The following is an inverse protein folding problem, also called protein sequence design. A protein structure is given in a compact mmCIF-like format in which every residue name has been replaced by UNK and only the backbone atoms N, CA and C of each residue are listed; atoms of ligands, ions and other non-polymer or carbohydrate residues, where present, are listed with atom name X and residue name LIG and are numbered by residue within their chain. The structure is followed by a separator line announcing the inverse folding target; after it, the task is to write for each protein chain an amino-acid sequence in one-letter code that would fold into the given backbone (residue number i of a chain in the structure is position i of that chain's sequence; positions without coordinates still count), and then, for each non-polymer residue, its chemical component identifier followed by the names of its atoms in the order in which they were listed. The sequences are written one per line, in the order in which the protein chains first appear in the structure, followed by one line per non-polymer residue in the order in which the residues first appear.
data_IF_856344156419
#
_entry.id   IF_856344156419
#
_cell.length_a   1.000
_cell.length_b   1.000
_cell.length_c   1.000
_cell.angle_alpha   90.00
_cell.angle_beta   90.00
_cell.angle_gamma   90.00
#
_symmetry.space_group_name_H-M   'P 1'
#
loop_
_entity.id
_entity.type
_entity.pdbx_description
1 polymer ?
#
# COMPACT_ATOMS: atom_id res chain seq x y z
N UNK A 1 -20.14 -17.50 -16.99
CA UNK A 1 -19.38 -15.71 -17.30
C UNK A 1 -19.92 -15.73 -15.83
N UNK A 2 -18.42 -16.40 -14.52
CA UNK A 2 -18.89 -15.42 -13.12
C UNK A 2 -18.41 -13.66 -13.47
N UNK A 3 -19.67 -13.57 -12.37
CA UNK A 3 -19.21 -11.44 -12.96
C UNK A 3 -18.29 -11.67 -11.19
N UNK A 4 -17.08 -11.29 -11.71
CA UNK A 4 -16.31 -10.53 -10.77
C UNK A 4 -16.29 -9.66 -10.16
N UNK A 5 -16.62 -9.60 -8.53
CA UNK A 5 -17.20 -8.47 -7.52
C UNK A 5 -16.48 -7.08 -8.27
N UNK A 6 -17.19 -6.11 -8.06
CA UNK A 6 -17.22 -4.98 -8.76
C UNK A 6 -15.87 -3.96 -8.47
N UNK A 7 -15.22 -4.93 -7.83
CA UNK A 7 -13.86 -4.06 -6.56
C UNK A 7 -12.94 -4.41 -7.78
N UNK A 8 -12.85 -5.55 -8.43
CA UNK A 8 -11.27 -6.02 -8.91
C UNK A 8 -11.28 -5.46 -10.48
N UNK A 9 -12.58 -4.96 -11.22
CA UNK A 9 -12.13 -4.28 -12.33
C UNK A 9 -12.06 -2.63 -12.48
N UNK A 10 -12.35 -2.26 -11.30
CA UNK A 10 -12.23 -0.82 -10.87
C UNK A 10 -10.15 -0.93 -10.44
N UNK A 11 -9.76 -1.92 -9.68
CA UNK A 11 -8.53 -1.96 -9.47
C UNK A 11 -7.46 -2.07 -10.79
N UNK A 12 -8.22 -2.81 -11.60
CA UNK A 12 -7.18 -3.25 -12.53
C UNK A 12 -7.12 -2.13 -13.45
N UNK A 13 -8.19 -1.29 -13.57
CA UNK A 13 -8.29 -0.30 -14.57
C UNK A 13 -7.70 0.73 -14.02
N UNK A 14 -7.40 1.55 -12.18
CA UNK A 14 -6.42 2.25 -11.91
C UNK A 14 -4.76 2.14 -12.23
N UNK A 15 -4.64 0.34 -11.97
CA UNK A 15 -3.06 0.14 -11.56
C UNK A 15 -2.51 -0.35 -13.62
N UNK A 16 -3.75 -0.44 -14.26
CA UNK A 16 -3.61 -0.10 -16.13
C UNK A 16 -3.49 1.56 -16.21
N UNK A 17 -3.80 2.10 -15.36
CA UNK A 17 -4.00 3.84 -15.66
C UNK A 17 -2.30 4.63 -15.14
N UNK A 18 -1.83 3.62 -14.16
CA UNK A 18 -0.70 3.78 -13.31
C UNK A 18 0.60 3.34 -13.95
N UNK A 19 0.36 2.52 -15.16
CA UNK A 19 1.35 1.72 -15.61
C UNK A 19 1.63 2.85 -16.89
N UNK A 20 0.46 3.18 -17.54
CA UNK A 20 0.35 4.03 -18.60
C UNK A 20 1.37 5.29 -18.32
N UNK A 21 0.73 5.32 -17.27
CA UNK A 21 1.25 7.13 -16.91
C UNK A 21 2.85 7.01 -16.32
N UNK A 22 3.44 5.88 -15.92
CA UNK A 22 4.97 5.48 -15.11
C UNK A 22 5.32 5.34 -16.67
N UNK A 23 5.15 4.71 -17.54
CA UNK A 23 5.50 4.72 -18.91
C UNK A 23 5.72 6.04 -19.59
N UNK A 24 4.60 6.94 -19.90
CA UNK A 24 4.76 8.22 -20.12
C UNK A 24 5.82 8.78 -19.41
N UNK A 25 5.80 8.75 -18.05
CA UNK A 25 6.86 9.54 -17.63
C UNK A 25 8.46 8.88 -18.03
N UNK A 26 9.05 7.68 -18.28
CA UNK A 26 10.12 7.33 -18.23
C UNK A 26 10.15 7.70 -19.85
N UNK A 27 9.43 7.20 -20.79
CA UNK A 27 9.74 8.08 -21.99
C UNK A 27 9.93 9.40 -22.26
N UNK A 28 9.05 10.38 -21.11
CA UNK A 28 8.90 12.06 -21.22
C UNK A 28 10.74 11.82 -20.62
N UNK A 29 11.20 11.37 -19.49
CA UNK A 29 12.36 11.64 -18.65
C UNK A 29 13.78 10.85 -19.98
N UNK A 30 13.67 10.02 -20.19
CA UNK A 30 14.62 9.68 -21.85
C UNK A 30 14.43 10.47 -22.27
N UNK A 31 13.31 11.58 -23.06
CA UNK A 31 13.14 12.16 -24.28
C UNK A 31 14.07 13.81 -23.79
N UNK A 32 14.08 14.05 -22.41
CA UNK A 32 14.06 15.11 -22.29
C UNK A 32 15.78 14.91 -21.65
N UNK A 33 15.98 13.30 -21.44
CA UNK A 33 17.87 13.21 -21.42
C UNK A 33 17.89 13.69 -19.93
N UNK A 34 16.99 13.27 -19.55
CA UNK A 34 17.15 13.40 -17.80
C UNK A 34 17.43 11.90 -16.91
N UNK A 35 17.05 10.80 -17.67
CA UNK A 35 17.51 9.57 -17.65
C UNK A 35 18.51 8.96 -19.04
N UNK A 36 19.55 8.49 -18.57
CA UNK A 36 20.21 7.42 -19.44
C UNK A 36 20.10 6.47 -19.50
N UNK A 37 19.59 5.07 -20.33
CA UNK A 37 19.53 3.91 -20.33
C UNK A 37 21.10 3.11 -20.55
N UNK A 38 21.07 2.67 -19.55
CA UNK A 38 22.15 1.74 -19.38
C UNK A 38 22.53 1.02 -20.63
N UNK A 39 23.86 1.09 -21.48
CA UNK A 39 24.13 0.02 -22.61
C UNK A 39 24.55 -1.06 -22.06
N UNK A 40 23.82 -1.38 -20.59
CA UNK A 40 24.30 -3.34 -21.13
C UNK A 40 23.60 -3.84 -19.10
N UNK A 41 22.22 -4.28 -19.06
CA UNK A 41 22.11 -4.68 -17.99
C UNK A 41 22.58 -6.46 -17.59
N UNK A 42 23.06 -6.64 -16.95
CA UNK A 42 23.25 -8.43 -16.42
C UNK A 42 22.28 -8.43 -15.93
N UNK A 43 21.69 -10.10 -16.38
CA UNK A 43 20.67 -10.48 -16.61
C UNK A 43 20.35 -10.81 -14.99
N UNK A 44 21.09 -11.35 -13.79
CA UNK A 44 20.44 -11.07 -12.93
C UNK A 44 20.04 -9.74 -12.23
N UNK A 45 20.20 -8.38 -12.78
CA UNK A 45 19.70 -7.36 -12.37
C UNK A 45 17.87 -7.30 -12.63
N UNK A 46 18.21 -8.08 -13.93
CA UNK A 46 16.40 -8.24 -14.55
C UNK A 46 15.90 -9.15 -13.78
N UNK A 47 16.28 -9.91 -13.56
CA UNK A 47 15.74 -11.31 -12.22
C UNK A 47 15.23 -10.92 -11.08
N UNK A 48 16.35 -10.17 -10.74
CA UNK A 48 15.84 -9.41 -9.11
C UNK A 48 15.01 -8.28 -9.36
N UNK A 49 14.84 -7.19 -10.36
CA UNK A 49 13.81 -6.21 -10.61
C UNK A 49 12.89 -6.85 -11.09
N UNK A 50 11.90 -8.30 -11.94
CA UNK A 50 11.23 -8.75 -12.03
C UNK A 50 10.37 -9.58 -10.54
N UNK A 51 11.51 -10.33 -9.55
CA UNK A 51 11.71 -10.67 -8.45
C UNK A 51 10.82 -10.13 -7.21
N UNK A 52 11.43 -8.40 -7.25
CA UNK A 52 11.05 -7.40 -6.66
C UNK A 52 9.86 -6.82 -6.92
N UNK A 53 9.65 -6.75 -7.80
CA UNK A 53 8.12 -6.49 -8.54
C UNK A 53 7.07 -7.38 -8.57
N UNK A 54 7.59 -8.87 -8.36
CA UNK A 54 6.56 -9.75 -8.20
C UNK A 54 5.92 -9.85 -6.69
N UNK A 55 7.08 -9.97 -5.67
CA UNK A 55 7.08 -10.04 -3.82
C UNK A 55 6.57 -9.10 -3.51
N UNK A 56 7.17 -8.00 -4.01
CA UNK A 56 6.71 -6.51 -3.26
C UNK A 56 5.35 -6.13 -3.90
N UNK A 57 5.31 -6.06 -5.00
CA UNK A 57 3.85 -5.45 -5.19
C UNK A 57 2.48 -6.79 -5.26
N UNK A 58 3.25 -7.81 -6.79
CA UNK A 58 2.26 -8.46 -7.20
C UNK A 58 1.66 -9.61 -5.98
N UNK A 59 1.88 -10.28 -5.52
CA UNK A 59 1.68 -10.97 -4.46
C UNK A 59 1.47 -10.15 -3.01
N UNK A 60 1.71 -9.19 -2.67
CA UNK A 60 1.57 -8.72 -1.63
C UNK A 60 0.20 -8.11 -1.75
N UNK A 61 0.21 -7.57 -2.84
CA UNK A 61 -1.83 -6.99 -3.82
C UNK A 61 -2.14 -8.26 -3.91
N UNK A 62 -2.19 -9.08 -4.02
CA UNK A 62 -2.92 -10.48 -4.02
C UNK A 62 -3.42 -11.05 -2.48
N UNK A 63 -2.39 -11.50 -1.82
CA UNK A 63 -3.11 -11.63 -0.69
C UNK A 63 -3.79 -10.35 0.53
N UNK A 64 -3.55 -9.21 -0.11
CA UNK A 64 -4.31 -8.51 0.02
C UNK A 64 -6.15 -8.42 -0.45
N UNK A 65 -6.18 -8.59 -1.88
CA UNK A 65 -7.56 -8.93 -2.20
C UNK A 65 -8.22 -10.25 -1.70
N UNK A 66 -7.37 -11.50 -1.22
CA UNK A 66 -7.93 -12.47 -0.73
C UNK A 66 -7.89 -12.32 0.85
N UNK A 67 -7.55 -11.49 1.53
CA UNK A 67 -7.81 -10.71 2.90
C UNK A 67 -9.07 -9.86 2.91
N UNK A 68 -9.73 -9.01 2.30
CA UNK A 68 -10.41 -8.26 1.55
C UNK A 68 -11.75 -9.72 1.34
N UNK A 69 -11.75 -10.54 1.17
CA UNK A 69 -12.52 -11.72 0.74
C UNK A 69 -12.96 -12.12 2.12
N UNK A 70 -12.08 -12.07 3.16
CA UNK A 70 -12.68 -12.85 4.61
C UNK A 70 -12.65 -11.43 5.64
N UNK A 71 -11.89 -10.44 5.64
CA UNK A 71 -11.76 -9.29 6.48
C UNK A 71 -12.58 -8.33 6.15
N UNK A 72 -13.67 -8.13 7.40
CA UNK A 72 -14.43 -6.79 7.22
C UNK A 72 -12.99 -5.09 6.94
N UNK A 73 -13.65 -4.72 6.10
CA UNK A 73 -13.02 -3.70 5.72
C UNK A 73 -11.91 -2.55 6.69
N UNK A 74 -12.97 -2.57 7.79
CA UNK A 74 -12.26 -1.77 8.77
C UNK A 74 -11.40 -2.60 9.28
N UNK A 75 -11.17 -4.27 9.48
CA UNK A 75 -9.97 -4.98 10.04
C UNK A 75 -8.99 -4.77 9.07
N UNK A 76 -9.01 -4.99 8.11
CA UNK A 76 -7.89 -4.65 6.68
C UNK A 76 -7.14 -3.38 7.06
N UNK A 77 -8.11 -2.57 7.16
CA UNK A 77 -7.75 -0.91 6.84
C UNK A 77 -6.91 -0.74 8.26
N UNK A 78 -7.01 -1.40 9.94
CA UNK A 78 -5.98 -1.09 10.50
C UNK A 78 -4.98 -2.31 10.47
N UNK A 79 -4.85 -3.33 9.99
CA UNK A 79 -3.94 -4.51 9.92
C UNK A 79 -2.55 -3.68 8.99
N UNK A 80 -3.52 -2.63 7.79
CA UNK A 80 -2.72 -1.61 6.61
C UNK A 80 -2.27 -0.33 7.64
N UNK A 81 -2.42 -0.23 8.38
CA UNK A 81 -1.83 1.04 9.10
C UNK A 81 -0.28 0.41 9.92
N UNK A 82 -0.08 -0.85 9.93
CA UNK A 82 0.89 -1.11 10.78
C UNK A 82 2.65 -1.34 9.72
N UNK A 83 1.73 -1.25 8.44
CA UNK A 83 2.89 -1.18 7.47
C UNK A 83 3.94 -0.57 7.44
N UNK A 84 3.91 1.08 8.00
CA UNK A 84 5.10 1.40 8.29
C UNK A 84 6.25 0.92 9.64
N UNK A 85 5.43 0.32 10.45
CA UNK A 85 6.14 -0.37 11.59
C UNK A 85 6.95 -1.13 11.50
N UNK A 86 6.21 -2.60 10.19
CA UNK A 86 7.25 -3.60 10.26
C UNK A 86 8.02 -2.69 9.00
N UNK A 87 7.72 -1.39 8.04
CA UNK A 87 8.81 -1.34 6.76
C UNK A 87 10.21 -0.48 7.58
N UNK A 88 9.78 0.25 8.66
CA UNK A 88 11.20 0.82 9.50
C UNK A 88 11.79 -0.24 10.84
N UNK A 89 10.96 -1.09 11.08
CA UNK A 89 11.83 -2.16 11.90
C UNK A 89 12.29 -3.02 11.04
N UNK A 90 11.88 -3.59 9.62
CA UNK A 90 12.16 -4.36 9.07
C UNK A 90 14.02 -4.17 8.14
N UNK A 91 13.66 -2.48 8.09
CA UNK A 91 15.18 -1.49 7.35
C UNK A 91 15.81 -1.87 8.30
N UNK A 92 16.21 -1.28 10.01
CA UNK A 92 16.55 -1.44 10.66
C UNK A 92 17.27 -3.26 10.96
N UNK A 93 16.90 -4.06 10.98
CA UNK A 93 16.70 -5.56 11.21
C UNK A 93 17.39 -5.90 9.96
N UNK A 94 17.17 -5.42 8.73
CA UNK A 94 17.81 -6.49 7.35
C UNK A 94 18.24 -5.83 6.51
N UNK A 95 19.07 -4.44 6.72
CA UNK A 95 19.70 -3.56 5.47
C UNK A 95 20.79 -2.99 6.97
N UNK A 96 20.43 -2.64 8.05
CA UNK A 96 21.24 -2.62 9.34
C UNK A 96 21.51 -0.57 9.00
N UNK A 97 20.45 0.27 8.88
CA UNK A 97 19.63 1.22 8.64
C UNK A 97 20.06 1.59 10.49
N UNK A 98 20.84 2.72 10.65
CA UNK A 98 20.81 3.44 11.55
C UNK A 98 19.62 4.72 11.37
N UNK A 99 18.42 4.95 12.08
CA UNK A 99 17.67 6.11 11.87
C UNK A 99 18.32 7.20 12.66
N UNK A 100 18.80 8.44 11.79
CA UNK A 100 19.48 9.40 12.56
C UNK A 100 18.17 10.36 12.99
N UNK A 101 18.30 11.56 14.19
CA UNK A 101 17.49 11.81 15.28
C UNK A 101 16.36 12.38 14.60
N UNK A 102 16.49 13.04 13.61
CA UNK A 102 15.34 13.60 12.81
C UNK A 102 14.14 12.64 11.96
N UNK A 103 14.90 11.21 11.76
CA UNK A 103 14.09 10.48 11.55
C UNK A 103 13.47 9.41 11.93
N UNK A 104 13.54 10.00 13.76
CA UNK A 104 12.95 9.20 15.13
C UNK A 104 11.62 10.55 14.87
N UNK A 105 11.93 11.66 15.03
CA UNK A 105 10.73 12.23 14.53
C UNK A 105 9.39 12.03 13.35
N UNK A 106 9.95 11.81 12.43
CA UNK A 106 8.86 11.40 11.20
C UNK A 106 8.80 10.11 11.56
N UNK A 107 9.03 9.37 12.35
CA UNK A 107 8.87 7.72 12.63
C UNK A 107 7.37 8.31 13.52
N UNK A 108 7.93 8.67 15.06
CA UNK A 108 6.81 9.71 15.99
C UNK A 108 5.66 10.07 15.21
N UNK A 109 5.87 10.89 14.19
CA UNK A 109 4.61 11.18 13.57
C UNK A 109 3.45 10.50 12.56
N UNK A 110 4.38 9.74 12.18
CA UNK A 110 3.74 8.51 11.20
C UNK A 110 2.90 7.72 12.38
N UNK A 111 3.27 7.27 13.45
CA UNK A 111 3.05 6.35 14.28
C UNK A 111 1.57 7.01 14.62
N UNK A 112 2.02 8.47 15.65
CA UNK A 112 0.68 8.98 16.03
C UNK A 112 -0.55 9.15 14.60
N UNK A 113 -0.29 9.44 13.23
CA UNK A 113 -1.00 9.89 12.81
C UNK A 113 -1.83 8.29 12.27
N UNK A 114 -1.10 7.25 12.49
CA UNK A 114 -1.74 5.49 12.70
C UNK A 114 -2.75 5.65 13.97
N UNK A 115 -2.04 5.33 14.69
CA UNK A 115 -3.13 5.87 15.97
C UNK A 115 -4.23 6.57 16.04
N UNK A 116 -4.07 7.99 15.48
CA UNK A 116 -5.04 8.71 14.99
C UNK A 116 -6.31 7.95 13.76
N UNK A 117 -6.06 7.77 13.54
CA UNK A 117 -6.99 7.32 12.20
C UNK A 117 -7.65 5.99 12.48
N UNK A 118 -6.77 4.91 13.23
CA UNK A 118 -7.56 3.60 13.82
C UNK A 118 -8.51 4.20 14.96
N UNK A 119 -8.23 5.04 15.48
CA UNK A 119 -9.20 5.58 16.70
C UNK A 119 -10.22 6.45 16.39
N UNK A 120 -10.18 7.16 15.17
CA UNK A 120 -11.65 7.80 14.01
C UNK A 120 -12.43 6.45 13.55
N UNK A 121 -11.49 5.70 13.16
CA UNK A 121 -12.27 4.48 12.61
C UNK A 121 -13.22 3.39 13.37
N UNK A 122 -12.71 3.85 14.42
CA UNK A 122 -13.70 2.90 15.46
C UNK A 122 -14.61 3.56 15.86
N UNK A 123 -14.36 5.09 16.58
CA UNK A 123 -15.58 6.20 17.04
C UNK A 123 -16.49 6.10 15.84
N UNK A 124 -16.64 6.43 14.23
CA UNK A 124 -17.64 6.58 13.17
C UNK A 124 -18.53 4.99 13.59
N UNK A 125 -17.69 3.72 13.63
CA UNK A 125 -18.45 2.31 13.95
C UNK A 125 -19.01 2.20 15.16
N UNK A 126 -18.96 2.99 16.16
CA UNK A 126 -19.57 3.19 17.44
C UNK A 126 -20.76 4.16 18.06
N UNK A 127 -20.65 5.13 16.81
CA UNK A 127 -21.63 6.19 16.93
C UNK A 127 -22.69 5.24 15.92
N UNK A 128 -22.40 4.85 14.38
CA UNK A 128 -23.48 4.30 13.40
C UNK A 128 -24.12 3.22 14.10
N UNK A 129 -23.49 2.71 15.21
CA UNK A 129 -24.34 1.54 16.15
C UNK A 129 -25.35 1.68 17.16
N UNK A 130 -25.10 2.92 17.78
CA UNK A 130 -25.72 3.72 18.69
C UNK A 130 -27.04 4.42 17.81
N UNK A 131 -26.86 5.12 17.24
CA UNK A 131 -27.95 5.80 16.00
C UNK A 131 -29.13 4.58 15.91
N UNK A 132 -28.44 3.62 15.27
CA UNK A 132 -29.29 2.45 14.61
C UNK A 132 -30.09 2.04 15.86
N UNK A 133 -30.17 1.18 17.06
CA UNK A 133 -30.19 1.16 18.10
C UNK A 133 -31.16 2.29 18.34
N UNK A 134 -31.68 3.05 18.34
CA UNK A 134 -32.35 4.44 18.67
C UNK A 134 -33.26 4.38 17.98
N UNK A 135 -32.91 4.60 16.31
CA UNK A 135 -34.02 4.70 15.38
C UNK A 135 -35.16 3.43 15.05
N UNK A 136 -35.11 2.31 15.94
CA UNK A 136 -35.57 0.98 15.45
C UNK A 136 -36.62 0.86 16.86
N UNK A 137 -36.99 2.15 17.58
CA UNK A 137 -37.64 2.04 18.78
C UNK A 137 -39.03 2.71 18.09
N UNK A 138 -40.47 2.01 18.29
CA UNK A 138 -42.25 2.50 17.62
C UNK A 138 -41.93 3.89 18.39
#
# INVERSE_FOLDING_TARGET
MARLPARVPLAAMQQSVGFVFALLLLVGNWLFGLEHLPESIPGWLIFLALASGVVQYALAFWFYLIGLQVLPAGTAAAILTLIPVFGVGGAMAFLGEELAPPQWLGCAIVIAAMIAMTLLVKKEKDEGATERSMGDQP
#
